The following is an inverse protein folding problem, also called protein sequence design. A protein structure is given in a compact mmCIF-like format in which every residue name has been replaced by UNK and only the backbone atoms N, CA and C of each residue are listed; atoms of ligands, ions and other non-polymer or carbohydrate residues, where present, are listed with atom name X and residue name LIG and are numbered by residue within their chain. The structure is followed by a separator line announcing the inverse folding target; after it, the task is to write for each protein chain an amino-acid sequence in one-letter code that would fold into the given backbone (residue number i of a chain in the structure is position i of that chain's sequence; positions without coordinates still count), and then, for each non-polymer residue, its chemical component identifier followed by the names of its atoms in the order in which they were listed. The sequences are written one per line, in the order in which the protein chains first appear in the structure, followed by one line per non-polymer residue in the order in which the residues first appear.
data_IF_805567708781
#
_entry.id   IF_805567708781
#
_cell.length_a   1.000
_cell.length_b   1.000
_cell.length_c   1.000
_cell.angle_alpha   90.00
_cell.angle_beta   90.00
_cell.angle_gamma   90.00
#
_symmetry.space_group_name_H-M   'P 1'
#
loop_
_entity.id
_entity.type
_entity.pdbx_description
1 polymer ?
#
# COMPACT_ATOMS: atom_id res chain seq x y z
N UNK A 1 49.25 58.88 -37.82
CA UNK A 1 50.75 57.76 -38.11
C UNK A 1 50.28 56.84 -38.14
N UNK A 2 50.15 55.56 -39.48
CA UNK A 2 49.16 54.72 -39.66
C UNK A 2 50.59 53.36 -39.67
N UNK A 3 50.66 52.71 -38.13
CA UNK A 3 51.36 51.31 -38.60
C UNK A 3 50.79 50.46 -39.13
N UNK A 4 51.58 49.97 -40.08
CA UNK A 4 51.37 48.73 -40.84
C UNK A 4 51.31 47.45 -40.03
N UNK A 5 50.32 46.85 -39.32
CA UNK A 5 50.44 45.83 -38.81
C UNK A 5 50.47 44.79 -39.58
N UNK A 6 52.13 44.17 -39.11
CA UNK A 6 52.42 42.70 -39.78
C UNK A 6 51.68 41.80 -40.56
N UNK A 7 50.89 41.54 -41.51
CA UNK A 7 49.93 40.90 -41.86
C UNK A 7 50.68 39.22 -41.34
N UNK A 8 50.32 38.27 -40.54
CA UNK A 8 50.50 36.91 -40.65
C UNK A 8 50.82 36.77 -41.60
N UNK A 9 51.48 35.20 -42.23
CA UNK A 9 51.53 34.75 -43.64
C UNK A 9 50.47 33.55 -43.71
N UNK A 10 50.14 33.63 -44.75
CA UNK A 10 49.11 32.54 -44.73
C UNK A 10 49.13 30.91 -45.00
N UNK A 11 49.50 30.85 -43.25
CA UNK A 11 49.02 29.92 -42.96
C UNK A 11 48.42 29.26 -42.58
N UNK A 12 47.42 28.21 -43.34
CA UNK A 12 46.09 27.50 -42.85
C UNK A 12 45.32 28.00 -42.20
N UNK A 13 44.82 29.21 -41.64
CA UNK A 13 43.72 29.64 -41.03
C UNK A 13 42.95 30.75 -41.88
N UNK A 14 41.64 30.44 -41.69
CA UNK A 14 40.68 30.99 -42.37
C UNK A 14 40.92 32.99 -42.01
N UNK A 15 40.51 33.44 -43.13
CA UNK A 15 40.59 35.51 -42.87
C UNK A 15 40.11 35.78 -42.16
N UNK A 16 39.09 35.39 -41.36
CA UNK A 16 38.41 35.20 -39.96
C UNK A 16 39.58 35.16 -38.27
N UNK A 17 39.58 34.01 -38.65
CA UNK A 17 40.68 33.66 -37.01
C UNK A 17 42.05 34.55 -37.15
N UNK A 18 42.37 34.88 -38.55
CA UNK A 18 43.29 35.46 -38.52
C UNK A 18 43.23 37.18 -37.79
N UNK A 19 42.33 37.72 -38.55
CA UNK A 19 41.70 39.32 -38.12
C UNK A 19 41.77 38.91 -36.33
N UNK A 20 41.12 37.81 -35.82
CA UNK A 20 40.98 37.71 -34.25
C UNK A 20 42.32 37.53 -33.65
N UNK A 21 43.39 36.84 -34.58
CA UNK A 21 44.97 36.61 -33.98
C UNK A 21 45.82 38.22 -33.97
N UNK A 22 45.21 38.39 -34.87
CA UNK A 22 45.55 40.48 -34.99
C UNK A 22 45.41 41.20 -33.92
N UNK A 23 44.30 41.06 -33.26
CA UNK A 23 43.38 41.77 -32.18
C UNK A 23 42.83 42.18 -32.84
N UNK A 24 42.01 42.39 -34.44
CA UNK A 24 41.17 43.09 -35.25
C UNK A 24 39.71 42.15 -34.83
N UNK A 25 39.11 43.11 -34.72
CA UNK A 25 37.40 42.75 -34.73
C UNK A 25 37.00 41.60 -36.22
N UNK A 26 36.42 40.50 -36.33
CA UNK A 26 35.98 39.93 -36.96
C UNK A 26 34.71 40.48 -37.53
N UNK A 27 34.70 40.45 -39.04
CA UNK A 27 33.33 40.69 -39.66
C UNK A 27 32.40 39.74 -39.55
N UNK A 28 30.97 40.36 -39.68
CA UNK A 28 30.09 39.56 -39.64
C UNK A 28 29.48 38.48 -40.91
N UNK A 29 30.07 37.25 -40.60
CA UNK A 29 29.64 36.58 -41.55
C UNK A 29 28.18 35.49 -41.31
N UNK A 30 27.85 35.44 -40.21
CA UNK A 30 27.05 34.61 -40.12
C UNK A 30 26.06 35.22 -39.67
N UNK A 31 24.38 34.39 -39.57
CA UNK A 31 23.22 35.45 -39.68
C UNK A 31 22.99 35.11 -37.69
N UNK A 32 23.58 34.04 -37.09
CA UNK A 32 23.46 34.63 -35.27
C UNK A 32 24.01 35.49 -35.24
N UNK A 33 25.35 35.88 -35.84
CA UNK A 33 26.33 37.16 -35.44
C UNK A 33 25.46 38.84 -35.29
N UNK A 34 24.63 38.42 -36.13
CA UNK A 34 23.16 39.30 -36.40
C UNK A 34 21.84 39.45 -35.00
N UNK A 35 21.99 38.40 -34.11
CA UNK A 35 21.09 38.54 -33.15
C UNK A 35 21.28 39.00 -32.04
N UNK A 36 20.76 39.42 -31.19
CA UNK A 36 21.16 40.45 -30.01
C UNK A 36 22.41 39.56 -28.82
N UNK A 37 21.68 38.68 -28.39
CA UNK A 37 22.94 37.66 -27.75
C UNK A 37 24.25 38.09 -28.14
N UNK A 38 24.57 37.61 -29.42
CA UNK A 38 25.83 37.63 -30.27
C UNK A 38 26.23 38.86 -30.86
N UNK A 39 25.80 39.48 -30.53
CA UNK A 39 25.76 41.73 -30.37
C UNK A 39 26.13 42.22 -29.62
N UNK A 40 25.31 41.37 -27.98
CA UNK A 40 25.92 41.79 -26.91
C UNK A 40 27.45 41.44 -26.20
N UNK A 41 27.42 39.99 -26.92
CA UNK A 41 29.10 39.07 -26.19
C UNK A 41 29.78 39.92 -26.57
N UNK A 42 29.63 40.55 -28.42
CA UNK A 42 30.42 41.25 -29.44
C UNK A 42 30.71 42.80 -28.82
N UNK A 43 29.71 43.26 -28.55
CA UNK A 43 29.93 44.47 -27.21
C UNK A 43 30.42 44.35 -26.31
N UNK A 44 30.54 43.66 -25.65
CA UNK A 44 30.86 43.09 -23.97
C UNK A 44 32.47 42.53 -24.24
N UNK A 45 33.10 41.91 -25.80
CA UNK A 45 34.45 42.24 -25.99
C UNK A 45 35.51 43.00 -26.40
N UNK A 46 34.41 44.07 -26.93
CA UNK A 46 34.78 44.88 -27.87
C UNK A 46 34.71 46.82 -27.85
N UNK A 47 34.23 46.79 -26.79
CA UNK A 47 33.35 47.90 -26.55
C UNK A 47 32.60 48.74 -27.22
N UNK A 48 32.84 49.72 -27.70
CA UNK A 48 32.55 50.62 -28.23
C UNK A 48 32.90 51.14 -29.88
N UNK A 49 34.59 49.81 -29.97
CA UNK A 49 35.34 49.58 -31.17
C UNK A 49 33.92 48.67 -31.86
N UNK A 50 33.42 48.45 -31.47
CA UNK A 50 32.14 46.93 -32.46
C UNK A 50 31.29 47.81 -32.64
N UNK A 51 31.46 48.78 -32.89
CA UNK A 51 30.38 49.79 -33.56
C UNK A 51 28.49 49.33 -33.60
N UNK A 52 28.68 48.38 -32.72
CA UNK A 52 27.37 47.72 -32.13
C UNK A 52 26.01 48.92 -31.42
N UNK A 53 25.02 49.04 -31.47
CA UNK A 53 24.43 50.34 -31.19
C UNK A 53 23.95 49.65 -29.93
N UNK A 54 24.19 50.32 -28.35
CA UNK A 54 23.41 49.85 -27.47
C UNK A 54 22.34 49.59 -27.08
N UNK A 55 21.48 50.45 -27.73
CA UNK A 55 19.83 50.70 -27.81
C UNK A 55 19.38 49.44 -27.86
N UNK A 56 19.98 48.92 -29.25
CA UNK A 56 19.05 47.53 -29.83
C UNK A 56 19.50 46.38 -28.20
N UNK A 57 20.69 46.64 -27.53
CA UNK A 57 20.89 45.84 -26.46
C UNK A 57 20.29 45.48 -25.00
N UNK A 58 19.04 46.72 -24.79
CA UNK A 58 18.00 46.55 -24.25
C UNK A 58 17.05 45.89 -24.51
N UNK A 59 16.41 45.42 -23.73
CA UNK A 59 15.20 44.73 -23.43
C UNK A 59 14.26 45.70 -24.47
N UNK A 60 13.46 45.56 -25.85
CA UNK A 60 12.17 46.05 -25.78
C UNK A 60 11.17 46.12 -24.79
N UNK A 61 10.14 47.03 -24.76
CA UNK A 61 8.74 47.72 -24.55
C UNK A 61 8.07 45.90 -24.19
N UNK A 62 7.44 45.15 -25.47
CA UNK A 62 7.53 44.17 -25.32
C UNK A 62 8.00 43.04 -24.96
N UNK A 63 9.34 42.84 -24.85
CA UNK A 63 10.30 41.88 -24.48
C UNK A 63 9.80 42.24 -23.12
N UNK A 64 9.69 42.95 -22.48
CA UNK A 64 9.67 43.66 -21.03
C UNK A 64 8.36 42.89 -20.54
N UNK A 65 7.17 43.10 -21.17
CA UNK A 65 5.70 42.98 -20.96
C UNK A 65 5.74 41.47 -21.22
N UNK A 66 6.60 40.77 -21.97
CA UNK A 66 6.07 39.35 -22.19
C UNK A 66 6.94 38.57 -20.92
N UNK A 67 8.56 38.67 -20.64
CA UNK A 67 8.63 38.59 -19.38
C UNK A 67 8.11 38.99 -18.05
N UNK A 68 7.12 40.20 -17.54
CA UNK A 68 6.60 40.18 -16.96
C UNK A 68 5.13 39.48 -17.03
N UNK A 69 4.29 38.71 -17.95
CA UNK A 69 3.24 38.41 -18.25
C UNK A 69 3.99 36.83 -18.02
N UNK A 70 5.09 35.97 -17.54
CA UNK A 70 5.61 34.89 -17.11
C UNK A 70 5.54 34.37 -15.88
N UNK A 71 4.93 35.92 -15.33
CA UNK A 71 4.36 35.64 -13.38
C UNK A 71 5.81 35.18 -12.55
N UNK A 72 7.45 34.85 -13.19
CA UNK A 72 7.97 33.97 -12.59
C UNK A 72 8.33 34.05 -11.06
N UNK A 73 8.21 35.74 -10.80
CA UNK A 73 8.50 36.24 -9.45
C UNK A 73 7.23 36.85 -8.95
N UNK A 74 6.90 36.89 -7.50
CA UNK A 74 5.78 37.19 -6.85
C UNK A 74 6.29 38.54 -5.73
N UNK A 75 5.59 39.56 -5.84
CA UNK A 75 5.86 40.34 -4.68
C UNK A 75 5.78 39.40 -3.08
N UNK A 76 7.13 40.29 -2.51
CA UNK A 76 7.53 40.07 -1.34
C UNK A 76 6.19 39.10 -0.32
N UNK A 77 5.62 41.06 -0.17
CA UNK A 77 4.06 40.77 0.87
C UNK A 77 3.17 39.71 0.58
N UNK A 78 2.79 39.24 -0.67
CA UNK A 78 2.12 38.10 -1.17
C UNK A 78 2.70 37.07 -0.28
N UNK A 79 4.16 36.95 -0.66
CA UNK A 79 4.58 35.55 -0.32
C UNK A 79 4.37 35.57 0.69
N UNK A 80 5.00 36.67 1.60
CA UNK A 80 4.87 36.17 3.22
C UNK A 80 3.00 35.99 3.86
N UNK A 81 2.59 36.45 3.18
CA UNK A 81 0.62 36.23 3.39
C UNK A 81 0.58 34.62 3.17
N UNK A 82 0.99 34.34 2.13
CA UNK A 82 0.39 33.31 1.71
C UNK A 82 1.73 32.28 2.40
N UNK A 83 3.00 32.19 2.80
CA UNK A 83 3.43 31.64 4.18
C UNK A 83 3.10 31.80 5.03
N UNK A 84 2.18 32.67 5.82
CA UNK A 84 1.78 32.82 7.18
C UNK A 84 0.23 32.08 6.98
N UNK A 85 -0.82 32.06 6.04
CA UNK A 85 -1.81 31.17 5.69
C UNK A 85 -1.33 29.86 5.90
N UNK A 86 -0.71 28.86 5.03
CA UNK A 86 0.10 27.82 4.83
C UNK A 86 0.58 27.22 6.56
N UNK A 87 1.14 28.43 7.15
CA UNK A 87 1.55 27.63 8.64
C UNK A 87 0.03 27.56 9.50
N UNK A 88 -0.68 28.43 9.52
CA UNK A 88 -2.02 28.13 10.24
C UNK A 88 -2.98 27.29 9.65
N UNK A 89 -2.76 26.69 8.44
CA UNK A 89 -3.28 25.77 7.89
C UNK A 89 -2.73 24.13 8.68
N UNK A 90 -1.35 24.11 8.48
CA UNK A 90 -0.45 23.03 8.99
C UNK A 90 -0.87 22.78 10.34
N UNK A 91 -1.03 24.03 11.23
CA UNK A 91 -0.92 24.17 12.91
C UNK A 91 -2.66 23.78 13.00
N UNK A 92 -3.47 24.10 12.54
CA UNK A 92 -4.94 23.47 12.60
C UNK A 92 -4.74 21.86 12.02
N UNK A 93 -4.36 21.66 11.26
CA UNK A 93 -4.64 19.71 10.89
C UNK A 93 -3.87 19.28 11.98
N UNK A 94 -2.42 19.96 12.20
CA UNK A 94 -1.56 19.62 13.40
C UNK A 94 -2.23 19.01 14.61
N UNK A 95 -3.29 20.51 15.38
CA UNK A 95 -3.95 20.33 16.59
C UNK A 95 -5.69 18.87 16.16
N UNK A 96 -6.12 19.34 14.99
CA UNK A 96 -7.09 18.21 14.63
C UNK A 96 -6.46 16.90 14.84
N UNK A 97 -5.69 16.57 13.83
CA UNK A 97 -5.05 14.97 14.24
C UNK A 97 -4.56 15.20 15.64
N UNK A 98 -3.80 16.22 16.53
CA UNK A 98 -3.61 15.43 18.15
C UNK A 98 -4.93 15.27 18.78
N UNK A 99 -6.05 15.81 18.72
CA UNK A 99 -7.34 15.42 18.97
C UNK A 99 -7.82 14.16 18.93
N UNK A 100 -8.14 14.05 17.46
CA UNK A 100 -8.15 12.58 16.98
C UNK A 100 -7.15 11.50 18.19
N UNK A 101 -6.15 11.92 17.84
CA UNK A 101 -5.51 10.93 18.61
C UNK A 101 -5.74 10.55 20.40
N UNK A 102 -6.20 11.78 21.01
CA UNK A 102 -6.32 11.80 22.35
C UNK A 102 -7.68 11.28 22.48
N UNK A 103 -8.81 11.35 21.49
CA UNK A 103 -9.75 10.67 21.67
C UNK A 103 -10.23 9.00 21.20
N UNK A 104 -9.03 8.63 20.52
CA UNK A 104 -8.90 7.16 20.55
C UNK A 104 -7.79 6.59 21.62
N UNK A 105 -7.10 7.59 21.97
CA UNK A 105 -5.97 6.88 23.63
C UNK A 105 -6.91 6.72 24.44
N UNK A 106 -8.38 7.69 24.57
CA UNK A 106 -9.37 7.43 25.82
C UNK A 106 -10.06 6.24 25.56
N UNK A 107 -10.51 5.72 23.75
CA UNK A 107 -10.79 4.29 23.87
C UNK A 107 -9.88 2.82 23.95
N UNK A 108 -8.81 3.30 23.83
CA UNK A 108 -7.40 2.33 23.55
C UNK A 108 -7.39 1.33 24.51
N UNK A 109 -7.56 1.35 25.82
CA UNK A 109 -7.46 0.82 27.26
C UNK A 109 -8.84 -0.28 26.88
N UNK A 110 -10.17 0.20 26.58
CA UNK A 110 -11.11 -0.84 26.75
C UNK A 110 -11.11 -1.71 25.31
N UNK A 111 -11.23 -0.75 24.26
CA UNK A 111 -10.62 -1.69 22.48
C UNK A 111 -9.23 -2.38 23.25
N UNK A 112 -8.81 -3.04 24.15
CA UNK A 112 -7.68 -3.31 24.16
C UNK A 112 -8.23 -4.73 24.89
N UNK A 113 -8.82 -4.43 25.90
CA UNK A 113 -9.44 -5.18 26.73
C UNK A 113 -10.25 -6.10 25.93
N UNK A 114 -11.30 -5.53 25.49
CA UNK A 114 -12.30 -6.20 24.35
C UNK A 114 -11.39 -7.14 23.50
N UNK A 115 -10.87 -6.75 23.04
CA UNK A 115 -9.80 -7.92 22.18
C UNK A 115 -8.89 -9.21 22.40
N UNK A 116 -8.74 -8.96 23.97
CA UNK A 116 -8.11 -9.91 24.93
C UNK A 116 -9.05 -11.09 24.85
N UNK A 117 -10.43 -10.50 25.35
CA UNK A 117 -11.68 -11.28 25.62
C UNK A 117 -12.24 -12.11 24.54
N UNK A 118 -12.06 -11.36 23.49
CA UNK A 118 -12.51 -11.78 21.82
C UNK A 118 -11.21 -13.35 21.72
N UNK A 119 -9.98 -12.95 21.86
CA UNK A 119 -9.17 -13.65 21.67
C UNK A 119 -8.74 -14.89 22.35
N UNK A 120 -9.56 -14.88 23.76
CA UNK A 120 -9.46 -15.94 24.51
C UNK A 120 -10.62 -16.58 24.49
N UNK A 121 -11.85 -15.66 24.10
CA UNK A 121 -12.94 -16.81 23.80
C UNK A 121 -12.52 -17.77 22.37
N UNK A 122 -11.77 -17.30 21.42
CA UNK A 122 -12.07 -17.64 20.26
C UNK A 122 -11.12 -18.82 20.33
N UNK A 123 -9.91 -19.03 21.51
CA UNK A 123 -8.80 -19.70 21.20
C UNK A 123 -9.59 -20.77 22.37
N UNK A 124 -10.76 -20.63 23.38
CA UNK A 124 -10.86 -21.61 23.81
C UNK A 124 -12.38 -22.41 23.14
N UNK A 125 -12.75 -21.24 22.22
CA UNK A 125 -13.27 -22.25 21.11
C UNK A 125 -13.29 -23.53 20.36
N UNK A 126 -11.68 -22.93 19.57
CA UNK A 126 -10.94 -23.95 18.86
C UNK A 126 -10.35 -25.02 19.78
N UNK A 127 -10.14 -24.96 21.20
CA UNK A 127 -9.92 -25.72 21.93
C UNK A 127 -10.75 -27.26 21.98
N UNK A 128 -12.01 -26.57 22.68
CA UNK A 128 -13.25 -27.11 22.31
C UNK A 128 -13.54 -28.14 21.00
N UNK A 129 -13.51 -27.07 19.70
CA UNK A 129 -13.37 -27.98 18.20
C UNK A 129 -12.60 -29.08 18.24
N UNK A 130 -10.95 -28.67 19.12
CA UNK A 130 -10.52 -29.69 18.82
C UNK A 130 -10.23 -31.25 19.64
N UNK A 131 -10.69 -30.95 20.94
CA UNK A 131 -11.07 -31.44 22.05
C UNK A 131 -12.88 -32.60 21.46
N UNK A 132 -13.46 -31.98 20.93
CA UNK A 132 -14.40 -32.76 19.96
C UNK A 132 -14.02 -33.51 18.68
N UNK A 133 -13.35 -33.03 17.77
CA UNK A 133 -12.85 -33.74 16.82
C UNK A 133 -12.15 -34.50 17.43
N UNK A 134 -11.24 -34.91 18.59
CA UNK A 134 -10.60 -35.96 18.76
C UNK A 134 -11.48 -37.03 19.71
N UNK A 135 -12.37 -36.57 19.88
CA UNK A 135 -13.73 -37.44 20.83
C UNK A 135 -13.85 -38.53 19.27
N UNK A 136 -14.12 -37.58 18.75
CA UNK A 136 -14.97 -38.36 17.05
C UNK A 136 -14.31 -39.16 16.91
N UNK A 137 -12.90 -38.94 16.21
CA UNK A 137 -11.91 -39.92 16.05
C UNK A 137 -11.86 -40.90 16.61
N UNK A 138 -11.82 -40.53 17.86
CA UNK A 138 -11.28 -41.97 18.91
C UNK A 138 -12.52 -42.99 18.90
N UNK A 139 -14.02 -42.49 18.62
CA UNK A 139 -15.32 -43.50 18.49
C UNK A 139 -14.83 -44.22 17.31
N UNK A 140 -14.85 -43.50 16.17
CA UNK A 140 -14.35 -43.99 14.87
C UNK A 140 -13.35 -44.96 14.52
N UNK A 141 -12.49 -44.73 15.46
CA UNK A 141 -10.92 -45.64 15.61
C UNK A 141 -11.69 -47.23 16.59
N UNK A 142 -12.70 -47.10 17.79
CA UNK A 142 -12.88 -47.75 18.39
C UNK A 142 -13.83 -48.87 17.58
N UNK A 143 -14.63 -47.76 17.01
CA UNK A 143 -15.65 -49.02 16.27
C UNK A 143 -15.25 -49.60 14.99
N UNK A 144 -14.25 -49.34 13.81
CA UNK A 144 -13.49 -49.39 12.97
C UNK A 144 -12.58 -50.35 12.81
N UNK A 145 -11.67 -49.76 14.55
CA UNK A 145 -10.40 -50.63 14.56
C UNK A 145 -9.03 -50.19 13.93
N UNK A 146 -9.48 -49.05 13.05
CA UNK A 146 -8.14 -48.70 12.49
C UNK A 146 -8.37 -46.78 12.33
N UNK A 147 -6.90 -46.33 12.51
CA UNK A 147 -7.02 -45.07 12.29
C UNK A 147 -7.50 -44.29 11.05
N UNK A 148 -8.05 -43.05 11.33
CA UNK A 148 -9.01 -42.15 10.14
C UNK A 148 -8.66 -40.62 10.47
N UNK A 149 -7.99 -40.36 9.35
CA UNK A 149 -7.81 -38.87 9.65
C UNK A 149 -9.34 -38.08 9.61
N UNK A 150 -9.22 -37.09 10.70
CA UNK A 150 -10.16 -36.14 10.32
C UNK A 150 -10.67 -35.20 8.83
N UNK A 151 -9.63 -35.07 8.22
CA UNK A 151 -9.38 -34.37 7.21
C UNK A 151 -9.92 -35.12 5.88
N UNK A 152 -9.89 -36.39 6.28
CA UNK A 152 -10.81 -37.24 5.08
C UNK A 152 -12.17 -37.18 5.14
N UNK A 153 -12.67 -36.99 3.72
CA UNK A 153 -14.10 -36.25 3.69
C UNK A 153 -14.99 -37.75 3.93
N UNK A 154 -13.95 -39.29 4.21
CA UNK A 154 -14.52 -40.45 4.53
C UNK A 154 -15.04 -40.63 6.08
N UNK A 155 -14.49 -39.55 6.80
CA UNK A 155 -14.95 -39.41 8.48
C UNK A 155 -15.91 -39.27 8.55
N UNK A 156 -16.30 -38.24 7.89
CA UNK A 156 -17.96 -37.83 7.81
C UNK A 156 -19.02 -39.11 7.81
N UNK A 157 -18.60 -39.52 6.58
CA UNK A 157 -19.15 -40.75 6.19
C UNK A 157 -19.56 -42.01 7.43
N UNK A 158 -17.88 -42.17 7.97
CA UNK A 158 -18.30 -43.43 9.04
C UNK A 158 -18.31 -43.21 10.21
N UNK A 159 -18.31 -42.15 10.65
CA UNK A 159 -18.71 -41.27 11.94
C UNK A 159 -20.11 -41.32 12.14
N UNK A 160 -20.92 -41.03 10.93
CA UNK A 160 -22.21 -41.46 11.08
C UNK A 160 -23.08 -42.32 10.51
N UNK A 161 -22.23 -43.45 9.77
CA UNK A 161 -22.70 -44.97 9.84
C UNK A 161 -22.26 -45.75 11.07
N UNK A 162 -21.42 -45.27 11.71
CA UNK A 162 -21.51 -45.64 13.43
C UNK A 162 -22.33 -45.68 14.44
N UNK A 163 -22.97 -43.97 13.96
CA UNK A 163 -23.77 -43.38 14.99
C UNK A 163 -25.09 -43.69 14.66
N UNK A 164 -25.84 -44.49 13.38
CA UNK A 164 -26.85 -45.47 12.58
C UNK A 164 -26.64 -46.55 13.44
N UNK A 165 -25.32 -47.69 12.92
CA UNK A 165 -25.53 -48.81 13.63
C UNK A 165 -25.84 -48.73 15.14
N UNK A 166 -25.30 -47.83 16.44
CA UNK A 166 -25.34 -48.11 17.85
C UNK A 166 -26.97 -47.62 17.86
N UNK A 167 -27.57 -46.88 17.29
CA UNK A 167 -29.10 -46.52 17.05
C UNK A 167 -30.10 -47.49 16.34
N UNK A 168 -29.06 -48.55 15.85
CA UNK A 168 -30.17 -49.54 15.67
C UNK A 168 -30.14 -50.55 16.68
N UNK A 169 -28.66 -50.79 16.76
CA UNK A 169 -28.67 -51.86 18.02
C UNK A 169 -29.36 -51.57 19.96
N UNK A 170 -29.02 -50.44 20.08
CA UNK A 170 -30.05 -49.83 21.28
C UNK A 170 -31.51 -50.44 20.71
N UNK A 171 -32.14 -49.71 19.52
CA UNK A 171 -33.57 -49.85 19.21
C UNK A 171 -34.01 -51.57 19.57
N UNK A 172 -32.99 -52.58 19.18
CA UNK A 172 -33.07 -53.75 19.10
C UNK A 172 -32.77 -53.83 20.45
N UNK A 173 -32.23 -54.23 21.03
CA UNK A 173 -31.68 -54.34 22.69
C UNK A 173 -33.26 -53.57 23.39
N UNK A 174 -33.85 -52.94 23.33
CA UNK A 174 -34.91 -52.14 24.08
C UNK A 174 -36.18 -52.95 23.30
N UNK A 175 -36.16 -53.40 21.97
CA UNK A 175 -37.42 -54.33 21.71
C UNK A 175 -37.09 -55.78 22.61
N UNK A 176 -35.56 -56.54 22.82
CA UNK A 176 -35.49 -57.65 23.33
C UNK A 176 -35.66 -57.53 24.71
N UNK A 177 -35.33 -56.54 25.81
CA UNK A 177 -35.55 -56.26 26.94
C UNK A 177 -37.23 -56.03 26.76
N UNK A 178 -38.17 -55.58 25.97
CA UNK A 178 -39.44 -55.27 25.98
C UNK A 178 -40.34 -56.79 26.26
N UNK A 179 -39.37 -57.70 25.31
CA UNK A 179 -40.04 -59.06 25.14
C UNK A 179 -39.32 -59.77 25.85
N UNK A 180 -38.30 -59.92 26.62
CA UNK A 180 -37.53 -60.55 27.64
C UNK A 180 -38.46 -60.53 28.68
N UNK A 181 -38.68 -59.00 29.39
CA UNK A 181 -39.90 -58.54 30.39
C UNK A 181 -40.99 -59.32 30.22
N UNK A 182 -41.72 -59.03 29.08
CA UNK A 182 -42.93 -60.12 28.47
C UNK A 182 -42.88 -61.27 29.11
N UNK A 183 -41.85 -62.09 28.55
CA UNK A 183 -41.50 -63.84 28.34
C UNK A 183 -41.42 -64.25 29.96
N UNK A 184 -40.89 -63.49 30.91
CA UNK A 184 -40.89 -63.11 32.34
C UNK A 184 -42.27 -63.53 32.52
N UNK A 185 -42.99 -62.50 32.76
CA UNK A 185 -44.40 -62.40 33.25
C UNK A 185 -44.94 -63.56 32.69
N UNK A 186 -45.17 -64.53 31.95
CA UNK A 186 -45.86 -65.34 30.97
C UNK A 186 -45.05 -66.59 31.84
N UNK A 187 -43.91 -66.57 32.07
CA UNK A 187 -43.41 -67.98 32.86
C UNK A 187 -43.60 -67.61 34.27
N UNK A 188 -43.79 -66.70 35.10
CA UNK A 188 -44.01 -66.73 36.43
C UNK A 188 -45.51 -66.37 36.53
N UNK A 189 -46.70 -66.47 35.59
CA UNK A 189 -48.10 -66.96 35.33
C UNK A 189 -48.19 -68.85 34.99
N UNK A 190 -47.56 -69.32 34.79
CA UNK A 190 -47.32 -70.67 34.10
C UNK A 190 -47.17 -71.29 35.46
N UNK A 191 -46.01 -70.84 36.08
CA UNK A 191 -45.24 -71.32 37.14
C UNK A 191 -46.52 -71.63 38.54
N UNK A 192 -47.22 -70.59 38.55
CA UNK A 192 -48.09 -70.14 39.54
C UNK A 192 -49.52 -71.22 39.51
N UNK A 193 -49.76 -71.37 38.34
CA UNK A 193 -50.59 -71.96 37.73
C UNK A 193 -50.30 -73.76 37.93
N UNK A 194 -48.95 -73.95 37.75
CA UNK A 194 -48.74 -75.39 38.22
C UNK A 194 -49.13 -75.85 39.91
N UNK A 195 -48.97 -74.55 40.34
CA UNK A 195 -48.55 -74.95 41.51
C UNK A 195 -50.02 -75.15 42.54
N UNK A 196 -51.23 -74.48 41.62
CA UNK A 196 -52.50 -74.88 42.20
C UNK A 196 -53.30 -76.05 41.44
N UNK A 197 -52.18 -77.24 41.09
CA UNK A 197 -53.39 -78.44 40.48
C UNK A 197 -52.02 -79.30 40.74
N UNK A 198 -51.65 -79.32 41.70
CA UNK A 198 -50.71 -80.60 42.47
C UNK A 198 -51.19 -80.56 43.73
#
# INVERSE_FOLDING_TARGET
MNKAVASLPKIGLNARHRIIAEGGIPPLQYDYEREKWAMGERFGQYGMKSGVDIRRLWPTIEEIEDINSLRMHRKAKEAAELAKNNQMFEELRRENRLQKIEENWKKHDAMLEEYYEEKAQSMDQKKLEGEELQRKVREVQEYFGYWVDPDDPRFEFMHSQRNEDIKLQEKLAKQKAKKGKKRLKLTEQDENEKSESG
#
